data_IF_583727545058
#
_entry.id   IF_583727545058
#
_cell.length_a   1.000
_cell.length_b   1.000
_cell.length_c   1.000
_cell.angle_alpha   90.00
_cell.angle_beta   90.00
_cell.angle_gamma   90.00
#
_symmetry.space_group_name_H-M   'P 1'
#
loop_
_entity.id
_entity.type
_entity.pdbx_description
1 polymer ?
#
# COMPACT_ATOMS: atom_id res chain seq x y z
N UNK A 1 -11.63 -16.30 15.80
CA UNK A 1 -10.19 -16.39 15.53
C UNK A 1 -9.54 -16.36 14.12
N UNK A 2 -10.43 -17.10 13.33
CA UNK A 2 -9.53 -17.62 11.81
C UNK A 2 -10.08 -16.41 10.94
N UNK A 3 -10.60 -15.46 10.82
CA UNK A 3 -10.82 -14.83 9.95
C UNK A 3 -9.99 -13.32 9.44
N UNK A 4 -9.11 -13.07 10.15
CA UNK A 4 -7.80 -12.47 10.16
C UNK A 4 -6.77 -13.05 9.10
N UNK A 5 -6.46 -14.16 9.80
CA UNK A 5 -5.43 -15.08 9.46
C UNK A 5 -5.94 -15.55 7.88
N UNK A 6 -7.17 -16.02 7.23
CA UNK A 6 -7.64 -16.04 6.00
C UNK A 6 -7.21 -14.21 5.54
N UNK A 7 -7.84 -13.53 5.69
CA UNK A 7 -7.60 -12.36 5.45
C UNK A 7 -6.21 -11.73 5.04
N UNK A 8 -4.71 -12.18 5.80
CA UNK A 8 -3.79 -11.77 5.40
C UNK A 8 -3.06 -12.82 5.17
N UNK A 9 -3.65 -14.31 4.79
CA UNK A 9 -2.77 -15.30 4.40
C UNK A 9 -3.34 -15.14 2.61
N UNK A 10 -2.94 -14.47 2.16
CA UNK A 10 -2.05 -14.10 0.47
C UNK A 10 -1.69 -15.40 -0.25
N UNK A 11 -1.87 -15.96 -1.22
CA UNK A 11 -0.88 -16.81 -2.18
C UNK A 11 0.46 -16.16 -1.97
N UNK A 12 1.89 -16.83 -1.70
CA UNK A 12 2.74 -16.74 -1.56
C UNK A 12 3.50 -16.35 -3.14
N UNK A 13 3.29 -15.23 -3.82
CA UNK A 13 3.90 -14.61 -5.19
C UNK A 13 5.37 -14.27 -4.98
N UNK A 14 6.07 -15.19 -5.74
CA UNK A 14 7.03 -15.19 -5.94
C UNK A 14 7.42 -13.52 -6.01
N UNK A 15 8.40 -12.88 -5.00
CA UNK A 15 8.92 -11.42 -5.06
C UNK A 15 9.99 -11.31 -6.11
N UNK A 16 9.17 -10.49 -6.71
CA UNK A 16 9.94 -9.76 -8.21
C UNK A 16 11.40 -8.85 -7.70
N UNK A 17 12.17 -8.61 -8.30
CA UNK A 17 13.09 -8.18 -8.23
C UNK A 17 13.00 -6.99 -8.48
N UNK A 18 13.70 -5.43 -8.17
CA UNK A 18 13.13 -4.02 -8.70
C UNK A 18 13.25 -4.14 -10.43
N UNK A 19 14.41 -4.52 -10.77
CA UNK A 19 14.84 -4.25 -12.07
C UNK A 19 13.59 -5.91 -13.08
N UNK A 20 13.37 -7.14 -12.50
CA UNK A 20 12.41 -7.58 -13.07
C UNK A 20 10.89 -6.68 -13.30
N UNK A 21 10.49 -6.48 -12.03
CA UNK A 21 9.38 -4.94 -12.07
C UNK A 21 9.81 -4.07 -12.74
N UNK A 22 10.64 -3.70 -13.01
CA UNK A 22 10.94 -2.86 -14.31
C UNK A 22 10.69 -3.02 -15.60
N UNK A 23 11.46 -3.93 -15.65
CA UNK A 23 11.56 -4.88 -17.15
C UNK A 23 10.12 -5.43 -17.49
N UNK A 24 9.41 -5.80 -16.64
CA UNK A 24 7.89 -6.01 -17.01
C UNK A 24 7.20 -5.30 -17.08
N UNK A 25 6.97 -3.85 -16.42
CA UNK A 25 6.53 -2.58 -17.44
C UNK A 25 6.52 -2.28 -17.97
N UNK A 26 8.18 -1.91 -18.67
CA UNK A 26 7.99 -1.93 -19.89
C UNK A 26 7.67 -2.65 -20.87
N UNK A 27 7.71 -3.52 -20.89
CA UNK A 27 7.64 -4.94 -21.82
C UNK A 27 5.63 -4.66 -22.05
N UNK A 28 5.02 -4.14 -21.19
CA UNK A 28 3.40 -3.48 -20.89
C UNK A 28 3.63 -2.80 -21.74
N UNK A 29 4.11 -1.65 -21.22
CA UNK A 29 3.53 -0.21 -22.53
C UNK A 29 3.99 -0.60 -23.88
N UNK A 30 5.36 -1.25 -23.84
CA UNK A 30 5.67 -1.94 -25.08
C UNK A 30 4.17 -2.32 -25.94
N UNK A 31 3.49 -3.38 -25.24
CA UNK A 31 2.95 -3.88 -25.83
C UNK A 31 1.30 -3.57 -26.18
N UNK A 32 1.09 -2.33 -25.19
CA UNK A 32 -0.18 -1.03 -24.86
C UNK A 32 -0.14 -0.12 -26.01
N UNK A 33 1.38 0.11 -26.59
CA UNK A 33 1.83 1.09 -27.73
C UNK A 33 2.06 2.40 -26.78
N UNK A 34 2.30 2.08 -25.21
CA UNK A 34 1.94 3.85 -24.65
C UNK A 34 3.43 3.97 -24.77
N UNK A 35 4.02 5.48 -25.03
CA UNK A 35 4.91 6.05 -25.14
C UNK A 35 5.55 5.96 -23.23
N UNK A 36 7.00 5.35 -23.38
CA UNK A 36 7.65 5.46 -21.98
C UNK A 36 9.27 6.63 -21.75
N UNK A 37 9.45 6.68 -20.34
CA UNK A 37 10.66 7.13 -20.22
C UNK A 37 11.98 6.33 -19.79
N UNK A 38 12.59 6.14 -20.67
CA UNK A 38 13.99 5.10 -20.45
C UNK A 38 14.80 5.24 -18.91
N UNK A 39 14.97 6.26 -19.07
CA UNK A 39 15.88 6.79 -17.56
C UNK A 39 14.86 7.41 -16.43
N UNK A 40 13.86 6.63 -16.53
CA UNK A 40 12.72 7.00 -15.42
C UNK A 40 14.18 5.47 -14.26
N UNK A 41 13.88 6.13 -12.69
CA UNK A 41 14.69 5.46 -11.63
C UNK A 41 13.94 3.89 -11.50
N UNK A 42 14.73 2.27 -11.26
CA UNK A 42 13.86 1.68 -10.49
C UNK A 42 13.28 1.42 -9.46
N UNK A 43 12.00 1.24 -9.34
CA UNK A 43 11.54 1.32 -7.53
C UNK A 43 12.31 0.50 -7.02
N UNK A 44 12.47 1.29 -5.29
CA UNK A 44 13.49 0.29 -4.65
C UNK A 44 12.54 -0.69 -4.08
N UNK A 45 13.62 -1.92 -3.45
CA UNK A 45 13.36 -2.71 -3.08
C UNK A 45 12.21 -2.78 -1.99
N UNK A 46 11.77 -4.19 -1.83
CA UNK A 46 10.80 -3.79 -0.80
C UNK A 46 11.41 -4.33 1.33
N UNK A 47 12.90 -4.64 0.54
CA UNK A 47 13.58 -4.80 1.86
C UNK A 47 13.97 -3.30 2.32
N UNK A 48 14.13 -2.31 1.84
CA UNK A 48 14.67 -0.54 1.62
C UNK A 48 13.57 -0.31 2.51
N UNK A 49 12.34 -1.05 2.55
CA UNK A 49 11.12 -0.29 3.63
C UNK A 49 11.41 -0.47 4.46
N UNK A 50 11.44 0.68 5.19
CA UNK A 50 10.97 1.52 6.75
C UNK A 50 9.39 0.69 7.33
N UNK A 51 9.39 -0.39 8.21
CA UNK A 51 8.05 -0.21 8.39
C UNK A 51 7.69 0.74 9.84
N UNK A 52 6.95 1.16 9.94
CA UNK A 52 6.67 2.19 10.88
C UNK A 52 6.02 1.03 12.23
N UNK A 53 6.29 1.70 13.44
CA UNK A 53 6.48 1.11 14.96
C UNK A 53 4.50 0.98 14.41
N UNK A 54 4.29 -0.31 15.40
CA UNK A 54 3.54 -0.84 15.86
C UNK A 54 2.36 0.36 17.02
N UNK A 55 3.30 1.28 17.20
CA UNK A 55 3.16 3.04 18.34
C UNK A 55 2.35 3.26 17.48
N UNK A 56 3.36 3.85 16.05
CA UNK A 56 2.73 4.81 14.92
C UNK A 56 1.54 4.41 14.83
N UNK A 57 1.42 2.81 13.92
CA UNK A 57 -0.01 2.28 13.33
C UNK A 57 -0.95 2.73 14.36
N UNK A 58 -0.88 2.18 15.72
CA UNK A 58 -1.86 2.34 16.57
C UNK A 58 -2.77 3.62 17.00
N UNK A 59 -1.57 4.47 17.00
CA UNK A 59 -1.99 6.15 17.41
C UNK A 59 -3.27 6.54 15.38
N UNK A 60 -2.61 6.59 14.89
CA UNK A 60 -3.05 7.26 13.52
C UNK A 60 -4.29 6.23 13.31
N UNK A 61 -4.27 4.93 13.58
CA UNK A 61 -6.33 4.51 13.24
C UNK A 61 -7.31 5.23 14.53
N UNK A 62 -6.42 5.13 15.44
CA UNK A 62 -6.81 6.08 16.81
C UNK A 62 -7.34 7.61 16.29
N UNK A 63 -6.71 8.15 16.23
CA UNK A 63 -7.28 9.44 15.28
C UNK A 63 -7.93 9.40 14.25
N UNK A 64 -7.91 8.54 13.40
CA UNK A 64 -8.66 8.31 11.98
C UNK A 64 -9.83 8.07 12.85
N UNK A 65 -10.11 7.14 13.69
CA UNK A 65 -11.71 6.74 14.32
C UNK A 65 -12.13 7.89 15.40
N UNK A 66 -11.31 8.70 15.93
CA UNK A 66 -11.66 10.12 16.40
C UNK A 66 -12.13 10.92 16.09
N UNK A 67 -10.89 11.22 14.72
CA UNK A 67 -12.19 11.85 13.39
C UNK A 67 -13.36 11.66 13.04
N UNK A 68 -13.17 10.34 12.78
CA UNK A 68 -14.76 10.10 11.87
C UNK A 68 -15.74 10.57 12.76
N UNK A 69 -15.57 9.28 14.33
CA UNK A 69 -16.86 10.13 15.21
C UNK A 69 -17.23 11.50 15.27
N UNK A 70 -16.66 12.11 15.50
CA UNK A 70 -16.40 13.82 15.86
C UNK A 70 -17.09 13.93 14.59
N UNK A 71 -16.70 13.65 13.16
CA UNK A 71 -17.41 14.28 12.07
C UNK A 71 -19.54 13.38 12.40
N UNK A 72 -19.18 12.53 12.79
CA UNK A 72 -20.89 11.92 12.58
C UNK A 72 -20.99 12.69 14.22
N UNK A 73 -21.09 13.23 14.52
CA UNK A 73 -21.33 13.75 16.33
C UNK A 73 -21.61 14.83 15.53
N UNK A 74 -20.63 15.70 14.78
CA UNK A 74 -21.45 17.12 14.38
C UNK A 74 -22.46 16.63 13.51
N UNK A 75 -22.45 15.72 12.49
CA UNK A 75 -23.91 15.90 11.38
C UNK A 75 -25.21 15.02 12.03
N UNK A 76 -24.56 14.51 14.03
CA UNK A 76 -25.99 14.13 14.39
C UNK A 76 -26.30 15.59 15.22
N UNK A 77 -25.93 16.59 15.03
CA UNK A 77 -25.95 17.60 16.67
C UNK A 77 -25.55 17.19 17.55
N UNK A 78 -24.76 16.12 17.83
CA UNK A 78 -24.22 15.80 19.37
C UNK A 78 -22.68 16.18 20.11
N UNK A 79 -22.98 17.67 19.88
CA UNK A 79 -22.02 18.54 20.21
C UNK A 79 -21.52 19.13 20.95
#
# INVERSE_FOLDING_TARGET
>A
MSFFKDLFAGKKARVKTPEERKAASIQRLKKEGIPYIEHLPVIESAEQVRPRSLEEIARRAISSLLIIQAALDIENNNY
#
